data_IF_086352744508
#
_entry.id   IF_086352744508
#
_cell.length_a   1.000
_cell.length_b   1.000
_cell.length_c   1.000
_cell.angle_alpha   90.00
_cell.angle_beta   90.00
_cell.angle_gamma   90.00
#
_symmetry.space_group_name_H-M   'P 1'
#
loop_
_entity.id
_entity.type
_entity.pdbx_description
1 polymer ?
#
# COMPACT_ATOMS: atom_id res chain seq x y z
N UNK A 1 1.11 -8.13 -31.55
CA UNK A 1 1.31 -9.51 -31.81
C UNK A 1 0.27 -10.58 -30.92
N UNK A 2 -0.49 -10.81 -31.41
CA UNK A 2 -1.48 -11.78 -30.83
C UNK A 2 0.08 -12.94 -30.27
N UNK A 3 0.13 -13.68 -29.10
CA UNK A 3 1.16 -14.48 -28.68
C UNK A 3 0.31 -15.61 -28.98
N UNK A 4 0.06 -16.41 -29.11
CA UNK A 4 -0.88 -17.99 -29.54
C UNK A 4 0.26 -19.00 -28.68
N UNK A 5 -0.35 -18.97 -27.77
CA UNK A 5 0.63 -19.75 -26.98
C UNK A 5 -0.22 -20.15 -25.59
N UNK A 6 -0.82 -21.61 -25.60
CA UNK A 6 -1.83 -22.77 -24.62
C UNK A 6 -0.35 -22.36 -23.10
N UNK A 7 -0.90 -22.05 -22.16
CA UNK A 7 0.05 -22.30 -20.60
C UNK A 7 0.47 -20.72 -20.49
N UNK A 8 -0.03 -19.77 -21.08
CA UNK A 8 1.03 -18.58 -20.34
C UNK A 8 0.42 -18.05 -19.14
N UNK A 9 1.28 -18.39 -18.03
CA UNK A 9 0.66 -18.12 -16.37
C UNK A 9 0.55 -16.77 -16.26
N UNK A 10 -0.80 -15.85 -16.06
CA UNK A 10 -1.61 -14.31 -15.95
C UNK A 10 -0.38 -13.53 -15.04
N UNK A 11 0.69 -14.15 -14.58
CA UNK A 11 1.58 -13.80 -13.64
C UNK A 11 2.80 -12.76 -14.99
N UNK A 12 2.55 -13.75 -16.13
CA UNK A 12 3.43 -13.35 -16.85
C UNK A 12 2.88 -12.51 -17.86
N UNK A 13 2.12 -12.56 -17.98
CA UNK A 13 0.81 -11.17 -18.91
C UNK A 13 0.97 -10.14 -18.14
N UNK A 14 1.26 -9.51 -16.93
CA UNK A 14 0.79 -8.84 -16.25
C UNK A 14 2.15 -8.23 -16.18
N UNK A 15 3.21 -8.74 -16.32
CA UNK A 15 4.80 -8.30 -16.34
C UNK A 15 5.37 -7.86 -17.59
N UNK A 16 4.38 -8.33 -18.73
CA UNK A 16 5.07 -7.90 -20.26
C UNK A 16 3.76 -6.57 -20.03
N UNK A 17 2.02 -6.94 -19.93
CA UNK A 17 2.09 -5.67 -20.17
C UNK A 17 2.05 -4.28 -19.25
N UNK A 18 3.24 -4.42 -17.95
CA UNK A 18 3.43 -3.17 -17.84
C UNK A 18 4.89 -2.64 -18.19
N UNK A 19 5.43 -3.89 -18.91
CA UNK A 19 6.81 -3.53 -19.84
C UNK A 19 6.27 -2.64 -20.80
N UNK A 20 5.19 -2.72 -21.34
CA UNK A 20 4.63 -2.10 -22.48
C UNK A 20 4.66 -0.69 -22.44
N UNK A 21 4.32 -0.27 -21.33
CA UNK A 21 4.03 0.91 -20.91
C UNK A 21 5.00 2.00 -20.68
N UNK A 22 6.47 1.35 -20.70
CA UNK A 22 8.03 1.70 -20.92
C UNK A 22 8.35 2.53 -22.61
N UNK A 23 6.96 1.80 -23.17
CA UNK A 23 7.35 2.24 -25.06
C UNK A 23 6.34 2.81 -25.47
N UNK A 24 5.37 3.78 -24.26
CA UNK A 24 4.69 4.79 -24.93
C UNK A 24 5.12 5.89 -25.41
N UNK A 25 4.31 5.96 -26.82
CA UNK A 25 4.37 7.17 -28.06
C UNK A 25 3.66 8.05 -27.72
N UNK A 26 4.06 9.51 -28.14
CA UNK A 26 2.64 10.62 -28.47
C UNK A 26 1.29 9.78 -29.22
N UNK A 27 1.75 9.21 -29.94
CA UNK A 27 1.32 8.45 -31.30
C UNK A 27 -0.11 7.52 -30.53
N UNK A 28 0.54 6.81 -29.54
CA UNK A 28 -0.20 5.86 -28.53
C UNK A 28 -1.30 6.42 -28.31
N UNK A 29 -0.81 7.88 -27.63
CA UNK A 29 -1.70 8.59 -26.70
C UNK A 29 -3.13 9.10 -27.72
N UNK A 30 -2.77 9.28 -28.85
CA UNK A 30 -3.61 9.74 -29.88
C UNK A 30 -4.97 8.57 -30.44
N UNK A 31 -4.39 7.53 -30.63
CA UNK A 31 -4.85 6.70 -30.58
C UNK A 31 -5.72 5.91 -29.74
N UNK A 32 -5.14 6.70 -28.43
CA UNK A 32 -6.30 6.10 -26.85
C UNK A 32 -7.42 7.56 -27.33
N UNK A 33 -7.56 8.49 -27.90
CA UNK A 33 -8.54 9.50 -27.83
C UNK A 33 -8.01 10.83 -27.38
N UNK A 34 -6.90 11.08 -26.92
CA UNK A 34 -6.34 12.23 -26.34
C UNK A 34 -6.23 13.12 -27.42
N UNK A 35 -6.95 14.32 -27.74
CA UNK A 35 -6.78 15.58 -28.88
C UNK A 35 -5.06 15.80 -29.16
N UNK A 36 -4.69 15.82 -29.91
CA UNK A 36 -3.23 16.60 -30.62
C UNK A 36 -2.31 17.93 -29.60
N UNK A 37 -3.80 18.37 -29.43
CA UNK A 37 -3.09 19.90 -28.73
C UNK A 37 -2.86 19.85 -27.20
N UNK A 38 -3.62 18.61 -26.27
CA UNK A 38 -2.78 18.39 -25.24
C UNK A 38 -1.98 17.80 -25.17
N UNK A 39 -1.70 16.40 -26.26
CA UNK A 39 -0.17 15.76 -26.59
C UNK A 39 0.78 16.86 -26.75
N UNK A 40 0.37 17.57 -28.05
CA UNK A 40 1.84 18.51 -27.94
C UNK A 40 2.10 19.57 -26.36
N UNK A 41 1.84 19.99 -25.43
CA UNK A 41 1.26 20.47 -24.49
C UNK A 41 2.24 19.68 -23.45
N UNK A 42 2.81 18.41 -23.60
CA UNK A 42 3.29 17.25 -22.58
C UNK A 42 4.53 17.04 -23.35
N UNK A 43 6.03 17.65 -22.25
CA UNK A 43 6.81 17.91 -22.78
C UNK A 43 7.77 16.35 -22.89
N UNK A 44 7.27 16.18 -22.02
CA UNK A 44 7.73 14.40 -21.29
C UNK A 44 6.85 13.07 -20.85
N UNK A 45 6.59 12.16 -21.70
CA UNK A 45 5.93 10.95 -21.32
C UNK A 45 7.10 10.11 -20.41
N UNK A 46 6.44 9.49 -19.48
CA UNK A 46 7.03 8.59 -18.64
C UNK A 46 5.27 7.66 -18.09
N UNK A 47 5.79 6.73 -17.77
CA UNK A 47 5.39 5.64 -17.10
C UNK A 47 5.38 4.88 -14.98
N UNK A 48 4.75 5.17 -14.61
CA UNK A 48 4.87 4.54 -13.17
C UNK A 48 4.79 2.48 -13.02
N UNK A 49 6.02 2.17 -12.38
CA UNK A 49 5.91 1.27 -12.14
C UNK A 49 5.28 0.48 -10.81
N UNK A 50 4.09 -0.58 -10.91
CA UNK A 50 3.41 -1.11 -9.77
C UNK A 50 5.14 -1.02 -9.06
N UNK A 51 4.26 -0.72 -7.10
CA UNK A 51 4.96 -1.13 -6.34
C UNK A 51 4.98 -2.53 -5.61
N UNK A 52 6.51 -2.90 -5.74
CA UNK A 52 6.75 -4.48 -5.12
C UNK A 52 6.60 -4.30 -3.51
N UNK A 53 6.22 -5.64 -3.16
CA UNK A 53 6.00 -5.48 -1.32
C UNK A 53 7.12 -5.21 -0.94
N UNK A 54 8.27 -4.83 -1.18
CA UNK A 54 9.73 -4.21 -0.46
C UNK A 54 9.32 -2.84 -0.43
N UNK A 55 9.19 -1.84 -1.54
CA UNK A 55 8.65 -1.01 -1.94
C UNK A 55 7.47 -0.18 -0.35
N UNK A 56 6.57 -1.55 -0.68
CA UNK A 56 5.26 -1.04 0.13
C UNK A 56 5.71 -1.19 1.57
N UNK A 57 6.85 -1.63 2.02
CA UNK A 57 7.10 -1.91 3.62
C UNK A 57 8.57 -0.49 3.82
N UNK A 58 9.30 -0.20 2.92
CA UNK A 58 9.78 0.71 2.93
C UNK A 58 8.90 1.98 3.12
N UNK A 59 8.13 2.01 2.53
CA UNK A 59 6.65 3.07 2.70
C UNK A 59 6.57 3.60 3.66
N UNK A 60 6.12 2.27 4.63
CA UNK A 60 5.86 2.21 6.27
C UNK A 60 6.97 3.05 7.14
N UNK A 61 8.18 2.55 6.64
CA UNK A 61 9.23 2.55 7.82
C UNK A 61 10.35 3.69 7.38
N UNK A 62 10.72 3.63 6.30
CA UNK A 62 11.63 4.62 5.96
C UNK A 62 11.52 5.97 6.04
N UNK A 63 10.64 6.76 4.90
CA UNK A 63 10.34 7.98 5.31
C UNK A 63 10.80 9.03 6.19
N UNK A 64 11.07 10.08 6.59
CA UNK A 64 11.19 10.72 8.00
C UNK A 64 9.45 10.83 8.84
N UNK A 65 8.03 10.83 7.63
CA UNK A 65 7.08 10.98 8.39
C UNK A 65 6.14 9.43 7.92
N UNK A 66 7.38 8.37 8.23
CA UNK A 66 6.40 7.29 8.04
C UNK A 66 5.61 6.76 8.98
N UNK A 67 4.24 6.44 8.94
CA UNK A 67 3.81 6.41 9.65
C UNK A 67 4.05 5.24 11.06
N UNK A 68 4.78 4.57 11.06
CA UNK A 68 5.20 3.92 12.00
C UNK A 68 5.62 5.07 13.05
N UNK A 69 6.63 5.58 12.47
CA UNK A 69 7.43 6.56 13.41
C UNK A 69 6.55 8.06 13.84
N UNK A 70 5.77 8.20 13.23
CA UNK A 70 4.33 9.23 13.39
C UNK A 70 3.22 8.43 15.07
N UNK A 71 3.07 7.13 14.89
CA UNK A 71 2.63 6.60 16.09
C UNK A 71 3.39 6.51 17.01
N UNK A 72 4.69 6.13 16.80
CA UNK A 72 5.81 5.97 17.62
C UNK A 72 5.37 7.38 18.46
N UNK A 73 6.03 8.76 17.73
CA UNK A 73 6.29 9.59 18.68
C UNK A 73 4.45 9.93 19.25
N UNK A 74 3.86 9.64 19.06
CA UNK A 74 2.42 9.93 19.41
C UNK A 74 2.09 9.34 20.95
N UNK A 75 2.59 8.28 20.38
CA UNK A 75 2.81 7.07 22.10
C UNK A 75 3.44 7.50 23.68
N UNK A 76 5.26 7.94 22.99
CA UNK A 76 5.87 8.67 23.56
C UNK A 76 5.34 10.15 24.09
N UNK A 77 4.60 10.79 23.58
CA UNK A 77 4.18 11.88 24.12
C UNK A 77 2.78 11.79 25.57
N UNK A 78 2.71 10.22 25.41
CA UNK A 78 1.72 9.64 26.27
C UNK A 78 2.82 8.74 27.49
N UNK A 79 4.20 9.21 27.24
CA UNK A 79 4.47 8.16 28.00
C UNK A 79 4.79 6.38 27.59
N UNK A 80 5.03 6.05 26.46
CA UNK A 80 4.54 4.71 26.27
C UNK A 80 5.39 4.59 25.34
N UNK A 81 6.63 3.58 24.97
CA UNK A 81 7.59 2.98 23.80
C UNK A 81 6.32 2.14 23.56
N UNK A 82 6.21 2.63 22.03
CA UNK A 82 5.70 1.62 20.78
C UNK A 82 6.64 1.22 20.33
N UNK A 83 6.43 -0.40 20.01
CA UNK A 83 6.69 -1.06 19.29
C UNK A 83 6.10 -1.81 18.20
N UNK A 84 6.66 -1.85 16.94
CA UNK A 84 5.43 -2.77 15.95
C UNK A 84 6.53 -3.48 15.96
N UNK A 85 5.80 -5.16 15.36
CA UNK A 85 6.87 -6.25 14.90
C UNK A 85 6.59 -6.27 13.62
N UNK A 86 7.71 -6.95 12.95
CA UNK A 86 8.47 -6.90 12.16
C UNK A 86 7.26 -7.59 11.04
N UNK A 87 6.66 -8.97 11.54
CA UNK A 87 5.21 -9.69 11.44
C UNK A 87 4.04 -9.16 10.89
N UNK A 88 3.70 -7.73 11.47
CA UNK A 88 2.85 -6.95 11.35
C UNK A 88 3.25 -5.98 10.05
N UNK A 89 4.06 -5.59 10.15
CA UNK A 89 4.55 -4.75 8.99
C UNK A 89 4.20 -6.01 7.60
N UNK A 90 4.87 -6.82 7.10
CA UNK A 90 4.68 -7.90 6.19
C UNK A 90 3.25 -8.14 6.45
N UNK A 91 2.18 -8.29 7.37
CA UNK A 91 0.62 -8.95 6.95
C UNK A 91 0.11 -7.23 6.78
N UNK A 92 0.39 -6.03 6.99
CA UNK A 92 -0.27 -4.77 6.01
C UNK A 92 -0.36 -4.94 4.76
N UNK A 93 1.44 -5.23 4.43
CA UNK A 93 1.76 -5.00 2.93
C UNK A 93 1.33 -5.71 2.08
N UNK A 94 1.01 -6.80 2.70
CA UNK A 94 -0.06 -8.35 2.26
C UNK A 94 -1.02 -7.93 1.71
N UNK A 95 -1.68 -7.98 2.61
CA UNK A 95 -3.58 -7.34 2.80
C UNK A 95 -3.63 -5.81 1.60
N UNK A 96 -2.70 -5.26 1.63
CA UNK A 96 -3.11 -3.80 1.01
C UNK A 96 -2.49 -4.66 -0.70
N UNK A 97 -1.93 -5.75 -1.05
CA UNK A 97 -1.83 -5.92 -2.23
C UNK A 97 -2.85 -7.00 -2.49
N UNK A 98 -3.18 -7.92 -1.94
CA UNK A 98 -4.61 -8.72 -1.56
C UNK A 98 -5.95 -7.66 -2.06
N UNK A 99 -5.69 -6.42 -1.44
CA UNK A 99 -7.17 -5.86 -1.97
C UNK A 99 -6.71 -4.58 -2.84
N UNK A 100 -5.52 -4.73 -3.53
CA UNK A 100 -5.43 -3.94 -4.43
C UNK A 100 -5.35 -1.85 -3.98
N UNK A 101 -4.70 -1.56 -2.40
CA UNK A 101 -4.97 -0.74 -1.89
C UNK A 101 -3.83 0.15 -2.58
N UNK A 102 -2.77 -0.41 -3.22
CA UNK A 102 -1.23 0.18 -2.98
C UNK A 102 -1.28 1.20 -1.92
N UNK A 103 0.14 1.79 -2.37
CA UNK A 103 0.64 2.52 -1.05
C UNK A 103 -0.44 3.76 -0.03
N UNK A 104 -1.48 4.02 -0.52
CA UNK A 104 -2.48 5.01 -0.22
C UNK A 104 -2.84 3.93 0.83
N UNK A 105 -3.34 2.57 0.64
CA UNK A 105 -4.26 1.85 1.47
C UNK A 105 -3.71 1.41 2.65
N UNK A 106 -2.07 1.54 2.64
CA UNK A 106 -1.40 0.89 3.84
C UNK A 106 -1.61 2.02 5.50
N UNK A 107 -1.74 2.97 5.12
CA UNK A 107 -1.53 4.14 6.01
C UNK A 107 -2.96 3.88 6.70
N UNK A 108 -4.37 3.53 6.01
CA UNK A 108 -5.92 2.89 6.41
C UNK A 108 -5.78 2.39 7.21
N UNK A 109 -4.98 0.81 6.71
CA UNK A 109 -4.32 -0.59 7.49
C UNK A 109 -3.84 -0.36 8.64
N UNK A 110 -3.12 0.54 8.72
CA UNK A 110 -2.49 0.71 9.71
C UNK A 110 -3.42 1.37 10.66
N UNK A 111 -3.71 2.51 10.51
CA UNK A 111 -4.73 3.32 11.23
C UNK A 111 -5.76 2.47 11.83
N UNK A 112 -6.69 1.62 11.26
CA UNK A 112 -7.78 0.88 11.67
C UNK A 112 -6.86 0.02 12.87
N UNK A 113 -5.88 -0.53 12.84
CA UNK A 113 -5.12 -1.67 13.31
C UNK A 113 -4.89 -0.44 15.05
N UNK A 114 -4.49 0.43 14.49
CA UNK A 114 -3.55 1.16 15.85
C UNK A 114 -5.34 1.97 16.69
N UNK A 115 -6.19 2.17 16.05
CA UNK A 115 -7.23 3.18 16.82
C UNK A 115 -7.54 2.81 18.63
N UNK A 116 -7.96 1.87 17.99
CA UNK A 116 -8.15 0.84 19.79
C UNK A 116 -7.15 0.82 20.39
N UNK A 117 -6.14 0.74 20.00
CA UNK A 117 -4.53 1.04 20.90
C UNK A 117 -4.36 2.21 21.37
N UNK A 118 -4.52 3.30 20.48
CA UNK A 118 -4.49 4.58 20.95
C UNK A 118 -5.71 4.94 22.12
N UNK A 119 -6.52 4.45 21.85
CA UNK A 119 -7.77 5.03 22.90
C UNK A 119 -7.22 4.26 24.10
N UNK A 120 -6.34 3.03 24.06
CA UNK A 120 -6.61 1.78 25.74
C UNK A 120 -5.40 2.31 26.65
N UNK A 121 -4.17 2.02 25.45
CA UNK A 121 -3.00 2.14 26.17
C UNK A 121 -2.93 3.07 26.58
N UNK A 122 -3.11 4.56 26.21
CA UNK A 122 -2.74 5.88 27.55
C UNK A 122 -3.28 5.61 28.71
N UNK A 123 -4.67 5.28 28.61
CA UNK A 123 -5.05 4.58 30.01
C UNK A 123 -4.65 3.79 30.86
N UNK A 124 -3.75 2.74 30.65
CA UNK A 124 -3.49 1.16 30.86
C UNK A 124 -2.12 1.93 31.63
N UNK A 125 -1.71 2.56 31.74
CA UNK A 125 -0.55 3.42 32.76
C UNK A 125 0.76 2.28 31.96
N UNK A 126 0.61 1.92 30.92
CA UNK A 126 1.89 0.67 30.44
C UNK A 126 2.67 1.81 29.99
N UNK A 127 4.26 1.30 30.14
CA UNK A 127 5.67 2.16 29.93
C UNK A 127 5.72 1.58 28.29
N UNK A 128 5.18 0.34 28.00
CA UNK A 128 5.73 -0.24 27.02
C UNK A 128 4.40 -1.01 26.26
N UNK A 129 4.56 -0.50 24.98
CA UNK A 129 3.34 -1.47 23.98
C UNK A 129 3.67 -2.29 22.59
N UNK A 130 3.50 -3.65 22.92
CA UNK A 130 3.95 -4.26 21.27
C UNK A 130 3.05 -4.59 20.26
N UNK A 131 3.24 -4.19 19.08
CA UNK A 131 1.72 -4.71 18.60
C UNK A 131 2.14 -5.57 18.14
N UNK A 132 0.87 -6.87 18.22
CA UNK A 132 1.58 -8.24 17.67
C UNK A 132 1.04 -8.87 16.90
N UNK A 133 1.18 -9.37 15.40
CA UNK A 133 0.38 -10.21 14.38
C UNK A 133 -0.88 -10.45 14.92
N UNK A 134 -0.78 -11.43 16.29
CA UNK A 134 -2.50 -11.62 16.68
C UNK A 134 -3.40 -10.72 16.49
N UNK A 135 -3.22 -9.09 17.31
CA UNK A 135 -3.99 -8.24 17.67
C UNK A 135 -4.03 -7.80 16.01
N UNK A 136 -2.89 -7.55 15.34
CA UNK A 136 -3.38 -6.71 13.99
C UNK A 136 -4.47 -7.19 13.40
N UNK A 137 -4.14 -9.06 13.03
CA UNK A 137 -5.29 -9.53 12.69
C UNK A 137 -6.48 -9.36 13.59
N UNK A 138 -6.42 -9.45 14.83
CA UNK A 138 -8.10 -9.36 15.26
C UNK A 138 -8.74 -8.18 14.70
N UNK A 139 -8.10 -6.95 14.80
CA UNK A 139 -8.30 -5.57 14.43
C UNK A 139 -9.10 -5.28 13.22
N UNK A 140 -8.71 -6.24 12.23
CA UNK A 140 -8.84 -5.99 10.90
C UNK A 140 -10.20 -6.65 10.91
N UNK A 141 -9.99 -7.98 11.28
CA UNK A 141 -11.46 -8.55 11.23
C UNK A 141 -12.66 -7.48 12.09
N UNK A 142 -12.09 -7.44 12.93
CA UNK A 142 -13.74 -6.65 13.82
C UNK A 142 -13.79 -5.11 13.07
N UNK A 143 -12.93 -4.52 12.25
CA UNK A 143 -13.39 -3.50 11.38
C UNK A 143 -14.02 -3.41 10.20
N UNK A 144 -14.58 -4.66 9.61
CA UNK A 144 -15.49 -5.46 8.49
C UNK A 144 -14.63 -4.72 7.19
N UNK A 145 -13.03 -4.32 7.33
CA UNK A 145 -12.13 -3.77 6.12
C UNK A 145 -12.37 -5.06 4.83
N UNK A 146 -13.15 -6.37 5.08
CA UNK A 146 -13.62 -7.43 3.93
C UNK A 146 -14.95 -6.85 3.30
N UNK A 147 -15.90 -6.12 3.68
CA UNK A 147 -16.94 -4.99 3.39
C UNK A 147 -16.43 -4.38 1.81
N UNK A 148 -14.47 -3.31 1.87
CA UNK A 148 -14.34 -2.95 0.68
C UNK A 148 -13.85 -4.07 0.42
N UNK A 149 -13.93 -5.30 -0.33
CA UNK A 149 -13.75 -6.22 -1.33
C UNK A 149 -14.72 -6.02 -2.06
N UNK A 150 -15.62 -6.22 -1.73
CA UNK A 150 -16.90 -6.63 -2.43
C UNK A 150 -17.43 -5.33 -3.25
N UNK A 151 -17.37 -3.95 -2.74
CA UNK A 151 -17.31 -2.99 -3.24
C UNK A 151 -16.77 -2.40 -4.22
N UNK A 152 -16.61 -3.11 -5.52
CA UNK A 152 -16.19 -2.94 -6.59
C UNK A 152 -16.82 -3.58 -8.00
#
# INVERSE_FOLDING_TARGET
TQVVGFGTDSKFRRLEQNRLLHFVAPQDLRSFGLIPEIIGRLPVLTNLEPLDNEALRRILTEPKNAITKQYEKLFKMDGVELKVEDSVLDYIVSKAVEYKLGARGLRSLFETIMTEAMYEVPSSKAKKYTVTLDYAKEQLEKSNFEILKDAK
#
